data_IF_808533601421
#
_entry.id   IF_808533601421
#
_cell.length_a   1.000
_cell.length_b   1.000
_cell.length_c   1.000
_cell.angle_alpha   90.00
_cell.angle_beta   90.00
_cell.angle_gamma   90.00
#
_symmetry.space_group_name_H-M   'P 1'
#
loop_
_entity.id
_entity.type
_entity.pdbx_description
1 polymer ?
#
# COMPACT_ATOMS: atom_id res chain seq x y z
N UNK A 1 -6.83 -7.20 6.65
CA UNK A 1 -6.54 -5.79 6.26
C UNK A 1 -6.45 -5.02 7.09
N UNK A 2 -5.88 -4.15 7.06
CA UNK A 2 -5.28 -3.02 8.33
C UNK A 2 -5.27 -2.01 7.26
N UNK A 3 -6.25 -1.36 6.77
CA UNK A 3 -6.32 -0.38 6.35
C UNK A 3 -7.19 0.97 7.11
N UNK A 4 -6.72 2.11 6.75
CA UNK A 4 -7.52 3.49 7.21
C UNK A 4 -8.67 3.24 6.89
N UNK A 5 -9.36 3.86 8.01
CA UNK A 5 -10.99 3.61 8.46
C UNK A 5 -11.20 5.19 7.11
N UNK A 6 -12.69 5.32 6.89
CA UNK A 6 -13.18 6.37 5.91
C UNK A 6 -13.23 6.26 4.57
N UNK A 7 -13.91 7.23 3.99
CA UNK A 7 -14.46 6.60 2.26
C UNK A 7 -13.27 6.42 1.64
N UNK A 8 -12.53 6.54 1.76
CA UNK A 8 -11.14 6.62 1.06
C UNK A 8 -10.55 4.86 1.15
N UNK A 9 -10.35 4.31 2.44
CA UNK A 9 -10.10 3.29 2.89
C UNK A 9 -11.11 2.11 2.82
N UNK A 10 -12.50 2.80 3.03
CA UNK A 10 -13.74 1.78 2.82
C UNK A 10 -13.74 1.33 1.27
N UNK A 11 -13.57 2.56 0.30
CA UNK A 11 -13.48 2.23 -1.29
C UNK A 11 -12.30 1.08 -1.44
N UNK A 12 -11.45 1.05 -0.70
CA UNK A 12 -10.23 0.58 -1.14
C UNK A 12 -10.37 -0.99 -0.47
N UNK A 13 -10.73 -1.03 0.83
CA UNK A 13 -11.54 -2.66 1.13
C UNK A 13 -12.31 -3.08 -0.05
N UNK A 14 -13.32 -2.53 -0.32
CA UNK A 14 -14.22 -2.50 -1.12
C UNK A 14 -14.01 -3.37 -2.34
N UNK A 15 -12.92 -2.86 -2.99
CA UNK A 15 -12.71 -2.66 -4.12
C UNK A 15 -11.64 -4.05 -4.19
N UNK A 16 -10.78 -4.20 -3.52
CA UNK A 16 -9.70 -5.06 -3.41
C UNK A 16 -10.25 -6.64 -2.80
N UNK A 17 -11.63 -6.48 -2.11
CA UNK A 17 -12.18 -7.69 -1.59
C UNK A 17 -12.62 -8.46 -2.98
N UNK A 18 -13.54 -7.54 -3.62
CA UNK A 18 -14.11 -8.21 -4.66
C UNK A 18 -13.03 -8.07 -6.10
N UNK A 19 -11.99 -7.57 -6.11
CA UNK A 19 -10.56 -7.80 -7.20
C UNK A 19 -10.07 -9.51 -6.63
N UNK A 20 -9.73 -9.64 -5.61
CA UNK A 20 -9.03 -10.73 -4.63
C UNK A 20 -9.89 -11.97 -4.87
N UNK A 21 -11.43 -12.03 -4.27
CA UNK A 21 -12.39 -12.44 -4.24
C UNK A 21 -12.13 -13.52 -5.87
N UNK A 22 -12.78 -12.44 -6.68
CA UNK A 22 -12.92 -12.82 -8.36
C UNK A 22 -11.51 -13.25 -8.83
N UNK A 23 -9.93 -13.53 -7.82
CA UNK A 23 -9.17 -14.39 -8.05
C UNK A 23 -8.86 -15.47 -7.18
N UNK A 24 -10.14 -16.06 -6.88
CA UNK A 24 -9.93 -17.23 -5.70
C UNK A 24 -9.15 -16.84 -4.51
N UNK A 25 -9.15 -15.73 -4.40
CA UNK A 25 -8.43 -15.36 -2.95
C UNK A 25 -9.35 -15.23 -2.11
N UNK A 26 -9.26 -15.24 -0.52
CA UNK A 26 -9.50 -15.31 0.70
C UNK A 26 -9.35 -14.32 1.31
N UNK A 27 -10.21 -13.25 1.75
CA UNK A 27 -10.40 -12.61 2.88
C UNK A 27 -10.28 -13.35 3.79
N UNK A 28 -9.29 -12.95 4.68
CA UNK A 28 -9.24 -13.84 6.17
C UNK A 28 -9.63 -12.97 7.59
N UNK A 29 -9.53 -11.91 7.22
CA UNK A 29 -10.17 -10.66 8.12
C UNK A 29 -9.77 -9.06 7.86
N UNK A 30 -11.10 -8.53 8.75
CA UNK A 30 -11.07 -6.87 7.78
C UNK A 30 -10.99 -5.88 9.35
N UNK A 31 -9.77 -5.77 9.63
CA UNK A 31 -9.52 -4.60 10.57
C UNK A 31 -8.95 -3.29 10.83
N UNK A 32 -10.30 -2.71 9.89
CA UNK A 32 -9.95 -0.86 9.71
C UNK A 32 -9.35 -0.75 10.75
N UNK A 33 -8.16 0.42 10.54
CA UNK A 33 -8.00 1.67 11.85
C UNK A 33 -8.10 3.14 11.64
N UNK A 34 -7.62 3.69 12.72
CA UNK A 34 -7.82 5.17 12.32
C UNK A 34 -6.48 5.79 12.15
N UNK A 35 -5.81 5.83 10.76
CA UNK A 35 -3.87 6.06 10.66
C UNK A 35 -4.26 7.40 10.85
N UNK A 36 -4.98 8.95 11.29
CA UNK A 36 -4.93 10.19 11.30
C UNK A 36 -4.90 10.45 12.60
N UNK A 37 -5.54 9.49 13.67
CA UNK A 37 -5.83 9.45 14.73
C UNK A 37 -4.91 8.78 15.60
N UNK A 38 -4.92 7.61 15.44
CA UNK A 38 -3.58 6.54 16.21
C UNK A 38 -2.28 6.45 15.78
N UNK A 39 -1.27 6.23 16.84
CA UNK A 39 -0.38 5.61 16.40
C UNK A 39 0.06 4.15 17.68
N UNK A 40 -0.88 3.92 18.07
CA UNK A 40 -0.87 2.34 18.17
C UNK A 40 -1.59 1.57 17.28
N UNK A 41 -1.20 0.04 16.53
CA UNK A 41 -2.11 -0.37 15.51
C UNK A 41 -2.11 -1.93 15.90
N UNK A 42 -1.26 -1.76 17.33
CA UNK A 42 -1.26 -3.48 18.15
C UNK A 42 -2.37 -4.59 18.14
N UNK A 43 -3.75 -3.82 18.37
CA UNK A 43 -4.69 -4.29 18.78
C UNK A 43 -5.77 -4.96 17.29
N UNK A 44 -5.24 -3.93 16.23
CA UNK A 44 -5.84 -4.52 14.63
C UNK A 44 -5.03 -5.59 13.99
N UNK A 45 -3.39 -5.29 14.55
CA UNK A 45 -2.45 -6.22 14.08
C UNK A 45 -2.66 -7.24 14.61
N UNK A 46 -3.02 -7.57 15.83
CA UNK A 46 -2.97 -8.73 16.73
C UNK A 46 -4.41 -9.81 16.04
N UNK A 47 -5.29 -9.03 15.77
CA UNK A 47 -6.38 -9.37 15.41
C UNK A 47 -6.06 -9.83 14.39
N UNK A 48 -5.66 -8.78 13.11
CA UNK A 48 -4.98 -9.42 11.76
C UNK A 48 -4.11 -10.83 11.59
N UNK A 49 -3.73 -10.94 12.76
CA UNK A 49 -2.24 -12.01 12.43
C UNK A 49 -2.79 -13.43 13.18
N UNK A 50 -3.81 -13.20 13.67
CA UNK A 50 -4.40 -14.46 14.29
C UNK A 50 -5.03 -15.46 13.44
N UNK A 51 -5.56 -14.20 12.58
CA UNK A 51 -6.26 -14.75 10.95
C UNK A 51 -5.38 -15.34 10.71
N UNK A 52 -4.15 -15.59 10.62
CA UNK A 52 -2.80 -16.25 10.05
C UNK A 52 -2.60 -16.26 8.59
N UNK A 53 -2.73 -14.50 8.02
CA UNK A 53 -2.57 -14.40 6.56
C UNK A 53 -1.10 -14.05 5.93
N UNK A 54 -1.34 -15.11 4.58
CA UNK A 54 0.08 -14.75 4.48
C UNK A 54 0.53 -13.58 3.80
N UNK A 55 0.01 -12.55 3.85
CA UNK A 55 0.25 -10.58 3.21
C UNK A 55 -0.95 -10.13 3.85
N UNK A 56 -0.62 -8.55 4.38
CA UNK A 56 -1.65 -7.93 4.57
C UNK A 56 -1.99 -6.79 3.72
N UNK A 57 -2.92 -6.50 3.09
CA UNK A 57 -3.10 -5.60 2.63
C UNK A 57 -3.37 -4.14 3.75
N UNK A 58 -2.63 -3.03 3.28
CA UNK A 58 -2.39 -1.71 4.33
C UNK A 58 -2.51 -0.72 3.95
N UNK A 59 -1.99 0.40 4.88
CA UNK A 59 -2.16 1.88 4.39
C UNK A 59 -3.29 2.98 4.96
N UNK A 60 -2.43 4.24 4.98
CA UNK A 60 -3.55 5.48 4.92
C UNK A 60 -2.00 6.82 4.96
N UNK A 61 -2.11 7.62 5.18
CA UNK A 61 -0.82 8.51 5.44
C UNK A 61 0.94 7.70 5.24
N UNK A 62 1.63 7.95 4.84
CA UNK A 62 2.65 6.88 4.45
C UNK A 62 3.61 7.15 5.95
N UNK A 63 3.73 8.31 7.05
CA UNK A 63 4.24 8.21 8.33
C UNK A 63 3.43 6.80 9.02
N UNK A 64 2.40 6.52 9.05
CA UNK A 64 1.48 5.84 10.17
C UNK A 64 1.55 4.54 9.65
N UNK A 65 1.51 4.63 7.96
CA UNK A 65 2.19 3.40 7.14
C UNK A 65 3.23 2.53 7.83
N UNK A 66 4.40 3.17 8.33
CA UNK A 66 5.65 2.72 8.44
C UNK A 66 5.55 2.45 9.73
N UNK A 67 4.71 3.09 10.53
CA UNK A 67 4.47 2.46 12.14
C UNK A 67 3.48 0.90 11.95
N UNK A 68 3.59 1.08 11.29
CA UNK A 68 1.86 -0.36 10.91
C UNK A 68 2.75 -1.21 10.56
N UNK A 69 4.02 -0.87 9.73
CA UNK A 69 4.97 -2.12 9.18
C UNK A 69 5.53 -2.69 10.29
N UNK A 70 6.87 -1.52 11.23
CA UNK A 70 6.87 -1.77 11.99
C UNK A 70 6.69 -2.48 13.43
N UNK A 71 5.17 -2.51 13.70
CA UNK A 71 4.66 -2.78 14.41
C UNK A 71 4.69 -4.51 14.20
N UNK A 72 3.66 -4.49 13.20
CA UNK A 72 3.91 -5.66 12.69
C UNK A 72 4.86 -6.83 12.23
N UNK A 73 6.34 -6.01 12.24
CA UNK A 73 7.14 -6.99 12.08
C UNK A 73 7.69 -7.33 13.37
N UNK A 74 7.94 -6.53 14.20
CA UNK A 74 8.01 -6.48 15.95
C UNK A 74 6.98 -7.18 16.28
N UNK A 75 5.78 -7.73 16.55
CA UNK A 75 5.35 -8.57 17.02
C UNK A 75 4.95 -9.86 15.66
N UNK A 76 6.31 -10.24 14.92
CA UNK A 76 7.09 -11.30 14.36
C UNK A 76 6.02 -11.69 12.91
N UNK A 77 4.94 -11.04 12.62
CA UNK A 77 4.78 -11.28 11.43
C UNK A 77 5.54 -11.15 9.99
N UNK A 78 5.79 -12.36 9.26
CA UNK A 78 7.04 -12.77 8.30
C UNK A 78 6.32 -12.04 7.19
N UNK A 79 5.12 -12.67 6.75
CA UNK A 79 4.19 -12.03 5.46
C UNK A 79 4.31 -11.22 4.58
N UNK A 80 3.72 -10.89 3.63
CA UNK A 80 4.10 -9.75 2.56
C UNK A 80 3.23 -8.49 2.85
N UNK A 81 3.47 -7.70 2.80
CA UNK A 81 2.46 -6.34 2.92
C UNK A 81 1.77 -6.09 1.12
N UNK A 82 0.86 -5.38 1.30
CA UNK A 82 0.73 -4.78 0.06
C UNK A 82 0.06 -3.23 0.49
N UNK A 83 0.82 -2.01 -0.07
CA UNK A 83 -0.25 -0.82 0.09
C UNK A 83 -0.85 -0.33 -0.69
N UNK A 84 -1.87 0.38 -0.40
CA UNK A 84 -2.70 1.26 -1.07
C UNK A 84 -2.17 2.38 -1.51
N UNK A 85 -2.50 3.20 -2.52
CA UNK A 85 -1.69 4.54 -3.39
C UNK A 85 -1.68 5.46 -2.39
N UNK A 86 -2.28 5.84 -1.14
CA UNK A 86 -2.08 7.10 -0.69
C UNK A 86 -0.90 6.78 0.27
N UNK A 87 -0.43 5.63 0.60
CA UNK A 87 1.09 6.15 1.06
C UNK A 87 2.24 5.20 0.47
N UNK A 88 3.05 6.38 0.36
CA UNK A 88 4.26 6.50 -0.74
C UNK A 88 5.42 5.26 -0.12
N UNK A 89 5.63 4.79 -1.03
CA UNK A 89 6.97 3.61 -0.27
C UNK A 89 8.15 4.27 -0.04
N UNK A 90 8.68 5.21 -0.61
CA UNK A 90 9.52 6.04 -1.04
C UNK A 90 9.75 7.16 0.48
N UNK A 91 8.70 7.43 0.69
CA UNK A 91 8.47 8.21 2.32
C UNK A 91 8.24 7.04 3.46
N UNK A 92 7.88 5.92 3.10
CA UNK A 92 7.91 4.92 4.15
C UNK A 92 9.26 3.94 4.43
N UNK A 93 9.90 4.12 3.30
CA UNK A 93 11.67 3.64 3.37
C UNK A 93 12.12 4.47 4.23
N UNK A 94 11.75 5.95 4.02
CA UNK A 94 12.61 6.78 4.48
C UNK A 94 12.52 7.23 6.10
N UNK A 95 11.56 7.11 6.68
CA UNK A 95 10.95 6.44 7.51
C UNK A 95 11.32 5.79 8.33
N UNK A 96 11.46 4.28 8.08
CA UNK A 96 11.53 2.78 8.78
C UNK A 96 13.44 3.04 9.00
N UNK A 97 13.93 3.82 7.92
CA UNK A 97 15.44 3.14 7.68
C UNK A 97 16.46 2.27 7.68
N UNK A 98 15.32 0.72 7.57
CA UNK A 98 15.76 -0.22 7.79
C UNK A 98 15.00 -1.30 6.63
N UNK A 99 15.35 -1.30 5.29
CA UNK A 99 14.65 -2.07 4.51
C UNK A 99 14.23 -3.51 4.17
N UNK A 100 14.85 -4.39 5.16
CA UNK A 100 14.63 -5.35 5.81
C UNK A 100 13.30 -5.95 6.58
N UNK A 101 12.50 -4.77 6.79
CA UNK A 101 11.22 -4.38 7.25
C UNK A 101 10.31 -4.53 6.26
N UNK A 102 10.64 -3.42 5.42
CA UNK A 102 10.09 -4.07 3.55
C UNK A 102 10.25 -4.97 2.86
N UNK A 103 10.91 -6.02 3.15
CA UNK A 103 10.84 -7.57 2.74
C UNK A 103 9.53 -7.78 2.12
N UNK A 104 9.24 -8.09 0.72
CA UNK A 104 7.46 -8.51 0.33
C UNK A 104 6.61 -7.83 0.50
N UNK A 105 6.92 -6.28 0.54
CA UNK A 105 6.14 -5.25 0.16
C UNK A 105 6.13 -5.49 -1.44
N UNK A 106 4.49 -5.10 -1.95
CA UNK A 106 3.91 -4.61 -3.12
C UNK A 106 3.43 -3.38 -3.04
N UNK A 107 3.76 -2.28 -3.77
CA UNK A 107 3.00 -1.09 -3.70
C UNK A 107 2.97 -0.58 -5.08
N UNK A 108 1.98 0.44 -5.27
CA UNK A 108 1.92 1.34 -6.57
C UNK A 108 3.75 1.75 -6.57
N UNK A 109 4.26 1.71 -8.43
CA UNK A 109 5.48 2.71 -8.31
C UNK A 109 4.72 3.37 -8.48
N UNK A 110 5.94 4.66 -8.30
CA UNK A 110 5.68 6.13 -9.67
C UNK A 110 5.69 6.00 -10.53
N UNK A 111 4.88 6.83 -11.28
CA UNK A 111 4.78 6.67 -12.69
C UNK A 111 5.92 7.43 -13.30
N UNK A 112 6.89 8.05 -12.89
CA UNK A 112 8.34 8.24 -12.82
C UNK A 112 9.26 7.14 -12.98
N UNK A 113 9.50 6.29 -12.63
CA UNK A 113 10.00 5.33 -12.40
C UNK A 113 9.48 4.03 -13.71
N UNK A 114 8.36 4.62 -14.62
CA UNK A 114 7.81 3.73 -15.65
C UNK A 114 8.92 4.15 -16.38
N UNK A 115 9.26 3.62 -17.68
CA UNK A 115 9.76 3.28 -18.93
C UNK A 115 9.49 4.06 -19.99
N UNK A 116 8.52 5.00 -19.81
CA UNK A 116 7.33 5.34 -20.96
C UNK A 116 8.09 6.69 -21.70
N UNK A 117 7.79 6.70 -22.71
CA UNK A 117 8.43 7.23 -23.86
C UNK A 117 7.33 9.05 -23.57
N UNK A 118 6.48 8.70 -22.61
CA UNK A 118 6.12 9.92 -22.66
C UNK A 118 6.50 10.89 -20.99
N UNK A 119 6.71 10.15 -20.34
CA UNK A 119 7.39 10.21 -19.40
C UNK A 119 8.97 11.24 -19.34
N UNK A 120 9.22 10.63 -20.48
CA UNK A 120 10.89 11.21 -20.49
C UNK A 120 11.12 12.47 -21.51
N UNK A 121 9.95 12.66 -21.88
CA UNK A 121 9.80 13.96 -22.69
C UNK A 121 8.80 15.15 -22.46
N UNK A 122 7.95 14.68 -21.15
CA UNK A 122 6.58 16.41 -20.44
C UNK A 122 7.34 16.66 -19.37
N UNK A 123 7.95 18.03 -19.65
CA UNK A 123 8.64 18.90 -18.65
C UNK A 123 7.69 19.03 -17.71
N UNK A 124 7.06 18.85 -17.56
CA UNK A 124 5.59 19.42 -16.24
C UNK A 124 5.97 17.94 -15.56
N UNK A 125 5.89 16.97 -16.09
CA UNK A 125 6.33 15.43 -14.95
C UNK A 125 7.72 15.43 -14.32
N UNK A 126 8.68 15.94 -15.08
CA UNK A 126 10.36 16.28 -15.01
C UNK A 126 9.74 17.59 -13.67
N UNK A 127 9.32 18.60 -13.48
CA UNK A 127 9.28 19.29 -13.08
C UNK A 127 8.16 19.92 -11.67
N UNK A 128 7.74 18.55 -11.64
CA UNK A 128 7.12 18.37 -10.65
C UNK A 128 7.92 16.92 -9.60
N UNK A 129 8.34 16.14 -10.46
CA UNK A 129 9.46 15.44 -9.60
C UNK A 129 10.65 16.21 -9.01
N UNK A 130 10.95 17.69 -9.03
CA UNK A 130 11.71 18.23 -8.12
C UNK A 130 11.15 18.54 -6.41
N UNK A 131 9.63 18.35 -6.78
CA UNK A 131 8.85 18.51 -5.84
C UNK A 131 8.30 17.15 -4.59
N UNK A 132 8.53 16.55 -3.23
CA UNK A 132 7.79 15.77 -3.01
C UNK A 132 6.08 15.81 -3.40
N UNK A 133 5.27 15.42 -4.24
CA UNK A 133 4.38 15.59 -4.46
C UNK A 133 2.75 15.26 -3.39
N UNK A 134 3.03 16.88 -2.53
CA UNK A 134 2.01 16.60 -1.54
C UNK A 134 0.92 16.49 -2.15
N UNK A 135 -0.11 15.57 -1.88
CA UNK A 135 -1.67 15.69 -1.98
C UNK A 135 -2.26 16.49 -2.81
N UNK A 136 -2.15 17.25 -3.60
CA UNK A 136 -2.46 18.03 -4.19
C UNK A 136 -2.44 18.02 -5.89
N UNK A 137 -2.42 17.35 -6.67
CA UNK A 137 -2.50 17.29 -8.05
C UNK A 137 -2.68 15.62 -8.37
N UNK A 138 -3.35 15.01 -8.36
CA UNK A 138 -3.48 13.52 -8.63
C UNK A 138 -4.66 13.51 -8.45
N UNK A 139 -5.84 14.27 -8.95
CA UNK A 139 -7.00 14.05 -9.79
C UNK A 139 -6.57 13.35 -11.48
N UNK A 140 -6.83 12.52 -11.51
CA UNK A 140 -7.30 11.82 -12.37
C UNK A 140 -7.21 10.40 -12.63
N UNK A 141 -8.19 9.40 -12.72
CA UNK A 141 -7.76 8.20 -12.94
C UNK A 141 -7.86 7.00 -12.21
N UNK A 142 -8.76 6.76 -11.15
CA UNK A 142 -8.78 5.68 -9.82
C UNK A 142 -8.49 4.68 -10.61
N UNK A 143 -9.19 4.12 -11.76
CA UNK A 143 -8.54 2.83 -12.72
C UNK A 143 -7.44 2.40 -13.05
N UNK A 144 -6.55 3.29 -13.49
CA UNK A 144 -5.14 3.59 -13.94
C UNK A 144 -3.93 2.70 -12.53
N UNK A 145 -4.34 3.40 -11.69
CA UNK A 145 -3.78 2.95 -10.68
C UNK A 145 -3.90 1.49 -9.59
N UNK A 146 -5.18 1.36 -10.31
CA UNK A 146 -5.43 -0.06 -9.56
C UNK A 146 -5.26 -1.17 -10.58
N UNK A 147 -5.23 -1.03 -12.03
CA UNK A 147 -4.85 -1.41 -12.87
C UNK A 147 -3.30 -2.11 -13.00
N UNK A 148 -2.08 -0.84 -12.48
CA UNK A 148 -0.88 -1.02 -12.33
C UNK A 148 -0.79 -2.02 -10.82
N UNK A 149 -1.79 -1.93 -9.49
CA UNK A 149 -1.21 -2.27 -9.05
C UNK A 149 -1.69 -3.85 -8.84
N UNK A 150 -2.76 -3.72 -9.59
CA UNK A 150 -3.04 -5.50 -9.79
C UNK A 150 -2.78 -6.69 -11.38
N UNK A 151 -2.00 -5.15 -12.22
CA UNK A 151 -0.42 -6.20 -13.43
C UNK A 151 0.98 -6.43 -12.46
N UNK A 152 1.06 -5.90 -11.57
CA UNK A 152 2.26 -6.27 -10.72
C UNK A 152 2.09 -7.16 -9.80
N UNK A 153 0.76 -7.36 -9.52
CA UNK A 153 0.63 -8.76 -8.51
C UNK A 153 0.60 -9.89 -9.38
N UNK A 154 -0.39 -10.04 -10.58
CA UNK A 154 -0.31 -11.19 -11.70
C UNK A 154 0.83 -11.43 -12.09
N UNK A 155 1.78 -10.55 -11.55
CA UNK A 155 3.32 -10.83 -12.26
C UNK A 155 4.01 -11.61 -10.70
N UNK A 156 3.51 -11.23 -9.72
CA UNK A 156 4.29 -11.90 -8.23
C UNK A 156 3.59 -13.19 -8.34
N UNK A 157 2.05 -13.67 -8.31
CA UNK A 157 1.32 -14.41 -8.11
C UNK A 157 1.98 -15.61 -9.63
N UNK A 158 2.57 -15.22 -10.27
CA UNK A 158 3.06 -15.62 -11.52
C UNK A 158 4.53 -16.68 -11.20
N UNK A 159 5.23 -16.06 -9.90
CA UNK A 159 6.69 -16.41 -9.67
C UNK A 159 6.36 -16.87 -8.13
N UNK A 160 5.70 -17.33 -7.74
CA UNK A 160 5.70 -18.16 -6.53
C UNK A 160 4.37 -19.38 -6.69
#
# INVERSE_FOLDING_TARGET
MVVTIGAYGDAWRSAWNKAWTAKDGQIVGDFPANYFAETDFSSQLTSAMSRKPDFMLIGGPSATTALVIEQARNMGFKGGFVMIDQAKPEYVAKVLKNMKLLEGLISTASCQDLPLPVIQKDEQIQRTAKYPLGAGKIIYHPHVKLFVALSTMNRYIALH
#
